data_IF_423858505418
#
_entry.id   IF_423858505418
#
_cell.length_a   1.000
_cell.length_b   1.000
_cell.length_c   1.000
_cell.angle_alpha   90.00
_cell.angle_beta   90.00
_cell.angle_gamma   90.00
#
_symmetry.space_group_name_H-M   'P 1'
#
loop_
_entity.id
_entity.type
_entity.pdbx_description
1 polymer ?
#
# COMPACT_ATOMS: atom_id res chain seq x y z
N UNK A 1 -27.58 -2.63 -12.26
CA UNK A 1 -27.94 -3.39 -13.42
C UNK A 1 -28.23 -5.02 -12.55
N UNK A 2 -29.15 -5.27 -12.42
CA UNK A 2 -29.62 -6.54 -11.33
C UNK A 2 -29.64 -8.09 -12.42
N UNK A 3 -28.74 -8.56 -12.22
CA UNK A 3 -28.80 -9.74 -13.02
C UNK A 3 -30.03 -10.99 -12.66
N UNK A 4 -31.13 -11.00 -14.07
CA UNK A 4 -32.02 -12.10 -13.40
C UNK A 4 -31.36 -13.54 -13.35
N UNK A 5 -32.02 -14.38 -12.28
CA UNK A 5 -31.43 -16.08 -11.97
C UNK A 5 -32.34 -16.41 -13.25
N UNK A 6 -31.38 -17.57 -13.81
CA UNK A 6 -31.83 -18.56 -14.69
C UNK A 6 -32.11 -19.83 -14.13
N UNK A 7 -32.80 -20.19 -14.67
CA UNK A 7 -33.26 -22.30 -14.18
C UNK A 7 -31.82 -22.81 -15.05
N UNK A 8 -31.76 -24.34 -14.49
CA UNK A 8 -30.64 -25.25 -14.52
C UNK A 8 -30.99 -25.54 -16.62
N UNK A 9 -31.88 -25.32 -17.19
CA UNK A 9 -31.97 -25.80 -18.82
C UNK A 9 -31.73 -23.83 -19.08
N UNK A 10 -30.91 -23.26 -18.90
CA UNK A 10 -30.77 -21.85 -19.22
C UNK A 10 -31.52 -21.20 -20.00
N UNK A 11 -33.47 -21.17 -19.36
CA UNK A 11 -34.37 -20.38 -19.83
C UNK A 11 -34.61 -19.22 -18.65
N UNK A 12 -34.95 -18.16 -18.88
CA UNK A 12 -35.61 -17.37 -17.97
C UNK A 12 -36.89 -17.79 -17.12
N UNK A 13 -36.57 -17.23 -15.85
CA UNK A 13 -37.56 -18.19 -14.41
C UNK A 13 -38.63 -17.10 -14.86
N UNK A 14 -39.79 -16.85 -15.50
CA UNK A 14 -41.51 -16.11 -15.67
C UNK A 14 -41.72 -16.43 -14.16
N UNK A 15 -41.95 -15.51 -13.45
CA UNK A 15 -43.24 -15.63 -12.41
C UNK A 15 -44.17 -16.14 -12.93
N UNK A 16 -44.79 -17.20 -12.32
CA UNK A 16 -46.06 -17.38 -12.16
C UNK A 16 -46.56 -18.36 -11.46
N UNK A 17 -47.18 -18.33 -10.42
CA UNK A 17 -47.86 -19.28 -9.44
C UNK A 17 -49.01 -19.91 -10.16
N UNK A 18 -49.39 -21.21 -10.17
CA UNK A 18 -50.23 -22.03 -9.81
C UNK A 18 -49.55 -23.46 -9.17
N UNK A 19 -49.97 -24.14 -8.74
CA UNK A 19 -50.17 -25.20 -7.87
C UNK A 19 -50.99 -26.48 -8.99
N UNK A 20 -49.78 -27.52 -8.87
CA UNK A 20 -50.76 -29.16 -8.76
C UNK A 20 -49.42 -30.08 -8.25
N UNK A 21 -50.18 -30.54 -7.29
CA UNK A 21 -49.90 -31.85 -6.29
C UNK A 21 -49.43 -32.90 -7.64
N UNK A 22 -48.52 -33.51 -7.66
CA UNK A 22 -48.11 -35.11 -8.22
C UNK A 22 -47.31 -35.68 -7.02
N UNK A 23 -47.89 -36.85 -6.62
CA UNK A 23 -47.53 -37.79 -5.45
C UNK A 23 -46.11 -38.20 -5.58
N UNK A 24 -45.60 -38.54 -4.41
CA UNK A 24 -44.32 -38.98 -4.02
C UNK A 24 -43.61 -40.40 -4.85
N UNK A 25 -42.76 -40.00 -4.72
CA UNK A 25 -41.24 -41.46 -4.82
C UNK A 25 -41.06 -42.44 -5.48
N UNK A 26 -39.76 -41.78 -5.93
CA UNK A 26 -39.34 -43.01 -6.27
C UNK A 26 -37.79 -42.66 -6.49
N UNK A 27 -36.87 -43.08 -5.94
CA UNK A 27 -35.33 -42.73 -5.95
C UNK A 27 -34.96 -41.31 -6.93
N UNK A 28 -34.60 -40.21 -6.50
CA UNK A 28 -33.66 -39.75 -6.84
C UNK A 28 -32.28 -40.44 -6.15
N UNK A 29 -31.81 -40.75 -7.88
CA UNK A 29 -30.67 -41.50 -7.61
C UNK A 29 -29.65 -40.77 -6.31
N UNK A 30 -29.19 -41.97 -5.84
CA UNK A 30 -27.94 -41.19 -4.21
C UNK A 30 -27.03 -40.42 -4.97
N UNK A 31 -26.31 -40.18 -6.32
CA UNK A 31 -25.82 -39.73 -6.96
C UNK A 31 -26.25 -38.14 -7.04
N UNK A 32 -27.75 -38.06 -7.28
CA UNK A 32 -28.01 -36.69 -7.49
C UNK A 32 -28.28 -35.62 -6.36
N UNK A 33 -28.26 -36.52 -4.99
CA UNK A 33 -28.50 -35.92 -3.84
C UNK A 33 -26.59 -35.31 -3.20
N UNK A 34 -26.38 -36.44 -3.92
CA UNK A 34 -24.65 -36.13 -3.89
C UNK A 34 -24.16 -35.10 -4.38
N UNK A 35 -24.66 -34.85 -5.15
CA UNK A 35 -24.28 -33.84 -6.45
C UNK A 35 -24.58 -32.81 -6.21
N UNK A 36 -26.48 -32.57 -5.74
CA UNK A 36 -26.64 -31.19 -4.71
C UNK A 36 -25.69 -30.89 -3.98
N UNK A 37 -25.40 -31.39 -2.71
CA UNK A 37 -24.45 -31.62 -1.62
C UNK A 37 -23.11 -30.57 -2.19
N UNK A 38 -22.59 -31.18 -3.13
CA UNK A 38 -20.83 -30.87 -4.18
C UNK A 38 -21.41 -29.58 -4.64
N UNK A 39 -22.84 -28.96 -5.42
CA UNK A 39 -23.41 -27.92 -5.62
C UNK A 39 -23.00 -27.42 -4.41
N UNK A 40 -23.84 -27.24 -3.16
CA UNK A 40 -24.11 -26.22 -2.56
C UNK A 40 -22.86 -26.00 -1.73
N UNK A 41 -21.94 -26.94 -1.60
CA UNK A 41 -20.56 -26.36 -0.69
C UNK A 41 -19.85 -25.69 -1.84
N UNK A 42 -19.60 -25.90 -3.33
CA UNK A 42 -19.04 -25.19 -3.94
C UNK A 42 -19.89 -23.82 -4.25
N UNK A 43 -20.84 -23.77 -4.66
CA UNK A 43 -21.27 -22.58 -4.10
C UNK A 43 -21.13 -21.25 -3.28
N UNK A 44 -21.54 -22.17 -1.65
CA UNK A 44 -21.09 -21.18 -0.76
C UNK A 44 -19.31 -20.79 -0.76
N UNK A 45 -18.58 -21.81 -1.22
CA UNK A 45 -17.35 -21.72 -1.56
C UNK A 45 -16.62 -20.56 -2.43
N UNK A 46 -17.78 -20.61 -3.39
CA UNK A 46 -17.44 -19.33 -4.74
C UNK A 46 -18.36 -17.91 -3.97
N UNK A 47 -19.15 -18.04 -3.16
CA UNK A 47 -19.72 -16.85 -2.35
C UNK A 47 -18.79 -16.34 -1.52
N UNK A 48 -18.35 -17.16 -0.71
CA UNK A 48 -17.53 -16.43 0.57
C UNK A 48 -16.07 -16.10 -0.34
N UNK A 49 -15.49 -16.80 -1.52
CA UNK A 49 -14.51 -16.02 -1.92
C UNK A 49 -14.45 -14.68 -2.34
N UNK A 50 -15.62 -14.46 -3.58
CA UNK A 50 -15.98 -13.09 -4.03
C UNK A 50 -16.06 -12.11 -2.78
N UNK A 51 -16.83 -12.44 -1.49
CA UNK A 51 -16.77 -11.55 -0.73
C UNK A 51 -15.84 -11.23 -0.34
N UNK A 52 -14.82 -12.16 -0.09
CA UNK A 52 -13.11 -11.50 0.45
C UNK A 52 -12.16 -11.19 -0.89
N UNK A 53 -12.33 -11.16 -1.87
CA UNK A 53 -12.21 -10.49 -3.01
C UNK A 53 -12.71 -8.81 -3.36
N UNK A 54 -13.55 -9.04 -2.79
CA UNK A 54 -13.96 -7.76 -2.97
C UNK A 54 -13.90 -6.80 -2.16
N UNK A 55 -13.68 -7.71 -0.46
CA UNK A 55 -13.25 -7.08 0.54
C UNK A 55 -11.84 -6.62 0.60
N UNK A 56 -11.19 -6.99 -0.42
CA UNK A 56 -9.82 -6.86 -0.43
C UNK A 56 -9.65 -6.01 -1.11
N UNK A 57 -10.22 -5.92 -2.36
CA UNK A 57 -10.29 -4.57 -3.62
C UNK A 57 -10.52 -3.49 -2.69
N UNK A 58 -11.75 -3.50 -1.81
CA UNK A 58 -12.18 -2.29 -1.28
C UNK A 58 -11.29 -1.34 -0.22
N UNK A 59 -10.14 -2.67 0.35
CA UNK A 59 -9.77 -2.46 1.55
C UNK A 59 -8.26 -1.65 1.30
N UNK A 60 -7.84 -2.08 -0.34
CA UNK A 60 -6.57 -1.81 -1.30
C UNK A 60 -7.25 -0.08 -1.90
N UNK A 61 -8.25 -0.02 -2.23
CA UNK A 61 -8.76 1.18 -2.53
C UNK A 61 -8.80 2.51 -1.54
N UNK A 62 -8.93 2.16 -0.83
CA UNK A 62 -8.73 3.01 0.90
C UNK A 62 -7.91 2.73 1.29
N UNK A 63 -6.99 2.53 1.25
CA UNK A 63 -5.32 2.18 1.60
C UNK A 63 -4.78 3.47 0.30
N UNK A 64 -4.98 2.74 -0.64
CA UNK A 64 -4.64 4.27 -1.78
C UNK A 64 -4.38 5.16 -1.52
N UNK A 65 -6.27 5.82 -0.99
CA UNK A 65 -6.50 6.88 -0.67
C UNK A 65 -5.57 7.63 0.24
N UNK A 66 -5.54 7.05 1.48
CA UNK A 66 -4.76 6.99 2.83
C UNK A 66 -3.28 7.74 2.17
N UNK A 67 -2.52 6.88 1.49
CA UNK A 67 -1.12 6.87 1.14
C UNK A 67 -1.10 8.30 0.55
N UNK A 68 -1.93 8.89 -0.46
CA UNK A 68 -2.09 10.03 -1.41
C UNK A 68 -2.40 10.93 -0.55
N UNK A 69 -3.30 11.04 0.35
CA UNK A 69 -3.77 12.31 1.25
C UNK A 69 -2.60 12.89 1.96
N UNK A 70 -1.47 12.15 2.20
CA UNK A 70 -0.26 12.52 3.34
C UNK A 70 0.46 13.09 2.57
N UNK A 71 0.36 14.45 3.49
CA UNK A 71 1.37 15.33 2.62
C UNK A 71 2.11 15.99 4.16
N UNK A 72 2.85 16.44 4.01
CA UNK A 72 3.26 16.83 5.78
C UNK A 72 3.98 18.22 5.59
N UNK A 73 3.26 18.96 6.81
CA UNK A 73 2.66 18.37 8.00
C UNK A 73 1.36 18.24 7.38
N UNK A 74 0.81 17.02 8.20
CA UNK A 74 -0.58 16.46 7.99
C UNK A 74 -1.60 17.71 8.65
N UNK A 75 -2.53 18.39 7.86
CA UNK A 75 -3.66 19.14 8.40
C UNK A 75 -4.44 18.16 9.22
N UNK A 76 -5.19 18.54 10.60
CA UNK A 76 -6.12 18.67 11.13
C UNK A 76 -7.25 17.53 10.12
N UNK A 77 -7.87 18.48 9.24
CA UNK A 77 -8.57 17.76 8.75
C UNK A 77 -8.58 16.66 7.84
N UNK A 78 -7.46 15.93 7.65
CA UNK A 78 -6.75 15.33 6.59
C UNK A 78 -6.13 13.88 7.68
N UNK A 79 -6.27 14.24 8.85
CA UNK A 79 -5.43 13.38 10.61
C UNK A 79 -7.05 12.32 10.32
N UNK A 80 -8.28 13.27 10.45
CA UNK A 80 -9.53 12.63 10.76
C UNK A 80 -9.65 11.78 9.84
N UNK A 81 -10.25 12.44 8.69
CA UNK A 81 -9.93 11.34 7.16
C UNK A 81 -9.09 10.57 6.72
N UNK A 82 -7.79 10.44 7.46
CA UNK A 82 -7.27 9.20 7.71
C UNK A 82 -7.63 8.15 8.86
N UNK A 83 -8.15 8.65 10.06
CA UNK A 83 -8.43 8.01 11.12
C UNK A 83 -9.89 7.27 10.60
N UNK A 84 -10.76 8.06 9.89
CA UNK A 84 -11.96 7.26 9.66
C UNK A 84 -11.90 6.41 8.94
N UNK A 85 -11.29 6.57 7.67
CA UNK A 85 -10.69 5.95 6.35
C UNK A 85 -9.91 3.82 7.27
N UNK A 86 -9.32 4.51 7.88
CA UNK A 86 -8.49 3.05 9.11
C UNK A 86 -10.05 2.64 9.74
N UNK A 87 -10.71 2.76 10.06
CA UNK A 87 -11.38 2.55 10.67
C UNK A 87 -12.72 1.59 10.22
N UNK A 88 -12.72 2.21 8.69
CA UNK A 88 -13.61 1.48 7.63
C UNK A 88 -12.98 0.62 7.11
N UNK A 89 -11.61 0.80 6.93
CA UNK A 89 -10.87 -0.52 6.45
C UNK A 89 -10.73 -1.90 7.43
N UNK A 90 -11.13 -1.77 8.95
CA UNK A 90 -10.98 -2.61 10.45
C UNK A 90 -12.29 -2.98 10.03
N UNK A 91 -13.28 -2.31 9.73
CA UNK A 91 -14.77 -2.61 9.77
C UNK A 91 -14.62 -3.36 8.42
N UNK A 92 -14.28 -3.82 7.55
CA UNK A 92 -14.38 -4.37 6.14
C UNK A 92 -13.27 -5.74 6.47
N UNK A 93 -12.13 -5.96 7.32
CA UNK A 93 -11.69 -7.14 7.78
C UNK A 93 -12.71 -7.68 8.85
N UNK A 94 -13.35 -6.99 9.46
CA UNK A 94 -14.25 -7.52 10.31
C UNK A 94 -15.10 -8.43 9.81
N UNK A 95 -15.50 -7.73 9.04
CA UNK A 95 -16.98 -8.51 8.03
C UNK A 95 -16.27 -9.92 7.05
N UNK A 96 -14.68 -9.98 6.88
CA UNK A 96 -14.78 -11.29 6.51
C UNK A 96 -13.68 -12.12 7.44
N UNK A 97 -13.85 -11.58 8.73
CA UNK A 97 -13.11 -12.66 9.82
C UNK A 97 -13.48 -14.13 9.79
N UNK A 98 -15.04 -14.14 9.93
CA UNK A 98 -15.71 -15.50 10.04
C UNK A 98 -15.27 -16.15 8.73
N UNK A 99 -14.91 -15.66 7.21
CA UNK A 99 -15.00 -16.26 6.21
C UNK A 99 -13.07 -16.63 6.09
N UNK A 100 -12.84 -15.79 6.45
CA UNK A 100 -10.84 -16.11 5.94
C UNK A 100 -9.87 -17.05 7.65
N UNK A 101 -11.02 -17.29 8.42
CA UNK A 101 -10.75 -17.88 9.78
C UNK A 101 -10.73 -19.36 9.38
N UNK A 102 -10.28 -20.61 10.34
CA UNK A 102 -10.53 -21.55 10.48
C UNK A 102 -9.44 -22.72 9.40
N UNK A 103 -9.74 -24.02 9.60
CA UNK A 103 -9.14 -25.15 8.70
C UNK A 103 -8.19 -24.46 7.55
N UNK A 104 -9.58 -24.11 6.48
CA UNK A 104 -9.14 -23.45 5.16
C UNK A 104 -9.11 -22.70 5.07
N UNK A 105 -8.61 -21.35 5.66
CA UNK A 105 -8.10 -19.77 5.95
C UNK A 105 -7.02 -20.03 4.43
N UNK A 106 -6.50 -20.27 4.41
CA UNK A 106 -5.20 -21.08 2.92
C UNK A 106 -5.95 -20.75 1.56
N UNK A 107 -7.25 -20.91 1.74
CA UNK A 107 -7.57 -21.52 0.35
C UNK A 107 -8.23 -19.59 -0.36
N UNK A 108 -8.34 -19.23 0.94
CA UNK A 108 -8.74 -17.59 0.32
C UNK A 108 -7.41 -16.62 0.61
N UNK A 109 -6.46 -16.98 0.23
CA UNK A 109 -5.33 -15.77 0.26
C UNK A 109 -5.43 -14.94 -0.56
N UNK A 110 -6.44 -14.07 -1.46
CA UNK A 110 -6.80 -13.31 -1.83
C UNK A 110 -7.23 -11.71 -1.28
N UNK A 111 -6.83 -12.24 0.65
CA UNK A 111 -6.96 -11.02 1.07
C UNK A 111 -5.42 -10.21 1.59
N UNK A 112 -4.24 -11.21 1.20
CA UNK A 112 -2.72 -11.21 0.85
C UNK A 112 -2.69 -9.52 0.19
N UNK A 113 -3.44 -9.03 -0.81
CA UNK A 113 -3.51 -7.87 -1.86
C UNK A 113 -3.45 -6.69 -0.40
N UNK A 114 -4.84 -7.61 -0.21
CA UNK A 114 -5.59 -5.60 0.96
C UNK A 114 -4.75 -5.33 2.05
N UNK A 115 -4.18 -6.92 2.62
CA UNK A 115 -3.18 -6.96 4.07
C UNK A 115 -1.90 -5.89 3.57
N UNK A 116 -1.42 -6.15 2.57
CA UNK A 116 0.15 -5.67 1.94
C UNK A 116 -0.16 -4.46 1.81
N UNK A 117 -1.34 -3.62 1.24
CA UNK A 117 -1.51 -2.27 0.90
C UNK A 117 -2.43 -1.61 2.50
N UNK A 118 -2.75 -2.29 3.19
CA UNK A 118 -3.01 -1.55 4.49
C UNK A 118 -1.65 -1.58 5.34
N UNK A 119 -0.71 -2.48 5.02
CA UNK A 119 0.67 -2.23 5.82
C UNK A 119 1.21 -1.00 5.31
N UNK A 120 1.35 -1.10 3.89
CA UNK A 120 1.88 0.18 3.18
C UNK A 120 1.62 1.66 3.83
N UNK A 121 -0.10 1.65 4.11
CA UNK A 121 -0.59 2.75 4.37
C UNK A 121 -0.28 2.93 5.60
N UNK A 122 -0.68 2.31 6.58
CA UNK A 122 -0.14 2.24 8.44
C UNK A 122 1.04 2.60 8.40
N UNK A 123 1.85 2.15 7.85
CA UNK A 123 3.38 2.51 8.02
C UNK A 123 3.88 3.84 7.26
N UNK A 124 3.41 3.75 6.44
CA UNK A 124 3.79 5.45 5.71
C UNK A 124 3.05 6.58 6.75
N UNK A 125 1.76 6.26 7.13
CA UNK A 125 1.40 6.97 8.12
C UNK A 125 1.65 7.18 9.92
N UNK A 126 2.38 6.49 9.97
CA UNK A 126 3.02 6.25 11.06
C UNK A 126 4.90 6.70 10.54
N UNK A 127 5.24 6.76 9.43
CA UNK A 127 6.75 7.06 9.24
C UNK A 127 6.17 8.69 9.11
N UNK A 128 5.45 9.55 8.49
CA UNK A 128 5.04 10.71 8.42
C UNK A 128 4.68 11.30 9.65
N UNK A 129 4.12 10.74 10.68
CA UNK A 129 3.99 11.71 12.46
C UNK A 129 5.10 11.19 12.85
N UNK A 130 5.59 9.90 13.25
CA UNK A 130 6.55 9.87 14.69
C UNK A 130 7.71 9.40 13.61
N UNK A 131 8.09 9.15 12.61
CA UNK A 131 9.39 9.02 11.77
C UNK A 131 10.06 7.36 12.07
N UNK A 132 9.21 6.54 12.45
CA UNK A 132 9.29 5.22 12.62
C UNK A 132 8.38 4.29 11.85
N UNK A 133 9.08 2.98 11.56
CA UNK A 133 8.11 1.74 11.58
C UNK A 133 7.40 1.17 12.30
N UNK A 134 6.28 0.72 11.73
CA UNK A 134 5.43 0.30 12.58
C UNK A 134 5.75 -1.42 12.59
N UNK A 135 5.70 -2.00 13.63
CA UNK A 135 6.08 -3.42 13.53
C UNK A 135 4.88 -4.77 13.43
N UNK A 136 5.48 -5.71 13.20
CA UNK A 136 4.40 -6.68 12.63
C UNK A 136 3.68 -7.01 13.77
N UNK A 137 3.85 -6.88 14.64
CA UNK A 137 3.34 -6.98 16.43
C UNK A 137 1.97 -6.19 16.49
N UNK A 138 2.29 -4.72 16.26
CA UNK A 138 1.31 -3.27 16.03
C UNK A 138 0.42 -3.68 15.20
N UNK A 139 0.72 -4.11 14.07
CA UNK A 139 -0.29 -4.02 12.61
C UNK A 139 -1.12 -5.22 13.19
N UNK A 140 -0.39 -6.17 13.76
CA UNK A 140 -1.69 -7.42 13.98
C UNK A 140 -2.61 -7.40 15.12
N UNK A 141 -2.15 -6.30 16.22
CA UNK A 141 -3.26 -5.81 17.08
C UNK A 141 -4.14 -4.80 16.09
N UNK A 142 -3.76 -3.86 15.47
CA UNK A 142 -5.20 -2.92 14.49
C UNK A 142 -6.23 -4.04 13.67
N UNK A 143 -5.49 -5.37 13.76
CA UNK A 143 -6.33 -6.02 13.02
C UNK A 143 -7.71 -7.27 13.63
N UNK A 144 -8.61 -7.42 13.11
CA UNK A 144 -9.24 -8.65 14.02
C UNK A 144 -8.18 -10.02 14.08
N UNK A 145 -8.23 -11.01 14.93
CA UNK A 145 -7.65 -12.21 15.66
C UNK A 145 -7.56 -13.04 14.71
N UNK A 146 -9.11 -13.10 13.77
CA UNK A 146 -9.28 -14.44 13.02
C UNK A 146 -8.36 -13.87 12.22
N UNK A 147 -7.76 -12.61 11.20
CA UNK A 147 -6.80 -12.68 9.91
C UNK A 147 -5.60 -12.68 10.56
N UNK A 148 -4.86 -13.52 9.69
CA UNK A 148 -3.60 -13.75 9.89
C UNK A 148 -2.63 -13.06 8.86
N UNK A 149 -1.69 -11.91 9.85
CA UNK A 149 -0.94 -11.18 8.40
C UNK A 149 0.69 -11.94 8.91
N UNK A 150 0.94 -12.67 7.59
CA UNK A 150 1.98 -13.53 7.50
C UNK A 150 3.30 -12.31 7.48
N UNK A 151 4.34 -13.09 7.58
CA UNK A 151 5.67 -12.37 7.85
C UNK A 151 5.61 -11.78 6.07
N UNK A 152 5.45 -12.79 5.48
CA UNK A 152 5.42 -12.33 3.63
C UNK A 152 4.81 -10.98 3.22
N UNK A 153 3.15 -10.99 3.76
CA UNK A 153 2.79 -9.92 3.76
C UNK A 153 3.02 -8.59 4.34
N UNK A 154 3.56 -8.76 5.47
CA UNK A 154 4.28 -7.88 5.93
C UNK A 154 5.72 -6.84 5.44
N UNK A 155 6.79 -7.81 4.87
CA UNK A 155 7.96 -7.53 4.37
C UNK A 155 7.42 -6.58 2.75
N UNK A 156 6.71 -7.59 2.18
CA UNK A 156 6.04 -7.19 0.89
C UNK A 156 5.53 -5.66 1.11
N UNK A 157 4.31 -5.14 1.45
CA UNK A 157 3.82 -4.22 2.02
C UNK A 157 4.96 -3.01 2.72
N UNK A 158 6.09 -3.33 3.30
CA UNK A 158 7.26 -2.67 3.26
C UNK A 158 7.68 -2.38 1.93
N UNK A 159 8.15 -2.94 1.42
CA UNK A 159 8.72 -3.12 -0.37
C UNK A 159 8.10 -1.84 -0.94
N UNK A 160 6.56 -2.04 -0.34
CA UNK A 160 5.77 -0.51 -1.02
C UNK A 160 5.90 0.41 -0.76
N UNK A 161 5.83 0.54 0.40
CA UNK A 161 6.13 1.65 1.28
C UNK A 161 7.60 2.48 1.15
N UNK A 162 9.00 1.69 0.56
CA UNK A 162 9.91 2.06 -0.15
C UNK A 162 9.80 3.31 -1.08
N UNK A 163 8.63 2.87 -1.99
CA UNK A 163 8.38 3.50 -3.33
C UNK A 163 7.38 4.98 -3.02
N UNK A 164 7.05 4.88 -2.03
CA UNK A 164 5.84 6.09 -1.44
C UNK A 164 6.60 7.32 -0.78
N UNK A 165 8.00 6.42 0.13
CA UNK A 165 8.83 7.24 0.97
C UNK A 165 9.81 8.14 -0.05
N UNK A 166 10.45 7.56 -1.52
CA UNK A 166 10.57 7.69 -2.76
C UNK A 166 9.96 9.23 -3.01
N UNK A 167 8.52 8.89 -2.95
CA UNK A 167 7.53 9.89 -3.78
C UNK A 167 7.41 11.21 -3.19
N UNK A 168 7.43 11.19 -1.53
CA UNK A 168 7.32 11.88 -0.78
C UNK A 168 8.68 12.81 -0.13
N UNK A 169 9.81 12.05 -0.80
CA UNK A 169 11.20 12.58 -0.74
C UNK A 169 11.25 13.75 -1.53
N UNK A 170 10.98 12.80 -3.02
CA UNK A 170 11.37 13.96 -4.09
C UNK A 170 9.99 15.22 -4.12
N UNK A 171 8.59 14.71 -3.95
CA UNK A 171 7.61 16.05 -3.68
C UNK A 171 8.51 17.04 -2.81
N UNK A 172 8.50 16.85 -1.54
CA UNK A 172 9.67 17.87 -0.61
C UNK A 172 10.53 18.53 -0.98
N UNK A 173 11.20 17.82 -2.00
CA UNK A 173 12.52 18.56 -2.48
C UNK A 173 12.14 19.23 -3.81
N UNK A 174 11.16 19.07 -4.28
CA UNK A 174 10.71 19.71 -5.65
C UNK A 174 10.12 20.61 -5.05
N UNK A 175 8.88 20.52 -3.87
CA UNK A 175 8.25 21.99 -3.61
C UNK A 175 8.96 22.47 -2.71
N UNK A 176 10.34 22.76 -2.26
CA UNK A 176 11.33 23.45 -1.40
C UNK A 176 10.92 23.30 0.11
N UNK A 177 9.72 22.47 0.26
CA UNK A 177 9.22 22.40 1.80
C UNK A 177 10.32 21.99 2.58
N UNK A 178 11.30 22.44 3.17
CA UNK A 178 12.28 21.83 3.86
C UNK A 178 11.14 21.48 5.58
N UNK A 179 11.10 20.25 6.14
CA UNK A 179 10.78 19.73 6.73
C UNK A 179 11.15 20.38 7.74
N UNK A 180 10.73 21.46 8.72
CA UNK A 180 10.62 22.39 10.24
C UNK A 180 12.05 23.30 9.88
N UNK A 181 12.25 24.43 8.81
CA UNK A 181 12.60 25.63 9.15
C UNK A 181 11.41 26.95 9.01
N UNK A 182 11.03 27.78 10.19
CA UNK A 182 10.34 28.50 10.10
C UNK A 182 11.28 29.37 9.02
N UNK A 183 10.59 30.19 8.24
CA UNK A 183 10.99 31.33 7.19
C UNK A 183 10.76 32.51 8.35
N UNK A 184 11.96 32.54 9.73
CA UNK A 184 11.72 33.94 10.03
C UNK A 184 12.95 34.52 9.21
N UNK A 185 12.88 35.79 8.32
CA UNK A 185 13.56 36.94 7.78
C UNK A 185 15.12 36.81 8.20
N UNK A 186 15.88 36.12 7.97
CA UNK A 186 17.21 36.11 8.37
C UNK A 186 18.10 36.76 7.50
N UNK A 187 18.81 38.31 7.82
CA UNK A 187 19.58 39.10 6.71
C UNK A 187 20.91 38.38 6.54
N UNK A 188 21.61 38.72 5.73
CA UNK A 188 22.64 37.21 5.17
C UNK A 188 23.95 37.75 6.12
N UNK A 189 23.93 37.91 7.83
CA UNK A 189 25.30 37.76 8.26
C UNK A 189 25.65 36.39 9.15
N UNK A 190 24.24 35.33 9.20
CA UNK A 190 24.65 34.48 10.24
C UNK A 190 25.00 33.11 9.39
N UNK A 191 25.36 33.19 8.40
CA UNK A 191 25.33 31.81 7.96
C UNK A 191 27.09 30.70 8.31
N UNK A 192 28.09 31.39 9.04
CA UNK A 192 29.01 30.49 9.72
C UNK A 192 29.10 29.72 10.31
N UNK A 193 28.33 29.32 11.32
CA UNK A 193 28.10 28.84 12.50
C UNK A 193 26.56 28.13 12.70
N UNK A 194 26.08 27.17 11.82
CA UNK A 194 25.35 26.46 12.12
C UNK A 194 25.34 25.07 11.30
N UNK A 195 25.16 24.37 12.40
CA UNK A 195 25.33 23.03 11.79
C UNK A 195 23.89 22.54 10.92
N UNK A 196 24.30 22.30 9.48
CA UNK A 196 22.92 21.99 8.45
C UNK A 196 22.16 21.38 8.67
N UNK A 197 20.93 21.39 9.62
CA UNK A 197 20.11 20.01 9.60
C UNK A 197 19.65 20.11 8.42
N UNK A 198 20.04 18.34 8.32
CA UNK A 198 19.29 18.00 6.98
C UNK A 198 17.86 18.14 6.28
N UNK A 199 18.39 18.57 5.38
CA UNK A 199 17.06 19.07 4.79
C UNK A 199 16.03 18.00 4.55
N UNK A 200 14.80 17.86 4.73
CA UNK A 200 13.79 16.77 4.69
C UNK A 200 14.00 15.80 3.99
N UNK A 201 14.59 15.64 2.67
CA UNK A 201 14.82 15.29 1.99
C UNK A 201 16.01 14.29 2.22
N UNK A 202 17.00 14.45 2.55
CA UNK A 202 18.00 14.04 3.25
C UNK A 202 17.91 12.64 4.45
N UNK A 203 16.86 13.32 5.59
CA UNK A 203 16.42 12.47 6.85
C UNK A 203 15.71 11.06 5.61
N UNK A 204 14.89 11.70 4.81
CA UNK A 204 13.89 10.28 3.94
C UNK A 204 14.92 9.18 3.52
N UNK A 205 16.29 9.93 3.55
CA UNK A 205 17.16 9.17 2.41
C UNK A 205 18.27 7.94 3.30
N UNK A 206 18.16 8.99 4.28
CA UNK A 206 19.55 8.12 5.40
C UNK A 206 18.25 6.98 5.82
N UNK A 207 16.87 6.88 6.19
CA UNK A 207 15.85 5.88 6.39
C UNK A 207 15.41 5.05 5.04
N UNK A 208 15.89 5.43 4.27
CA UNK A 208 15.77 4.53 2.87
C UNK A 208 16.60 3.88 2.58
N UNK A 209 18.16 3.93 2.89
CA UNK A 209 19.10 3.35 3.04
C UNK A 209 19.72 2.61 3.89
N UNK A 210 18.67 2.53 5.41
CA UNK A 210 18.70 1.56 6.46
C UNK A 210 17.61 1.01 5.82
N UNK A 211 16.33 1.11 5.69
CA UNK A 211 15.48 0.01 5.00
C UNK A 211 16.18 -1.05 3.96
N UNK A 212 16.90 -0.50 2.86
CA UNK A 212 17.83 -1.15 2.22
C UNK A 212 18.77 -1.86 2.57
N UNK A 213 19.65 -1.59 3.37
CA UNK A 213 20.67 -2.17 4.39
C UNK A 213 19.71 -3.73 4.98
N UNK A 214 18.67 -3.12 5.89
CA UNK A 214 17.90 -4.44 6.37
C UNK A 214 17.21 -5.45 5.48
N UNK A 215 16.99 -4.81 4.15
CA UNK A 215 15.99 -5.61 3.38
C UNK A 215 17.14 -6.50 2.54
N UNK A 216 18.34 -6.23 1.95
CA UNK A 216 19.39 -7.05 1.73
C UNK A 216 19.78 -8.11 2.43
N UNK A 217 19.97 -7.82 3.71
CA UNK A 217 20.31 -9.06 4.58
C UNK A 217 19.58 -10.05 5.01
N UNK A 218 17.83 -9.89 4.43
CA UNK A 218 17.19 -10.93 4.44
C UNK A 218 17.49 -11.94 3.44
N UNK A 219 18.07 -12.83 4.04
CA UNK A 219 18.38 -13.87 3.48
C UNK A 219 16.74 -15.12 3.39
N UNK A 220 15.88 -14.75 2.10
CA UNK A 220 14.70 -15.57 1.69
C UNK A 220 14.87 -16.66 1.02
N UNK A 221 14.82 -17.98 1.37
CA UNK A 221 14.57 -19.17 0.35
C UNK A 221 14.16 -18.92 -1.01
N UNK A 222 15.03 -18.92 -1.82
CA UNK A 222 14.01 -19.14 -3.12
C UNK A 222 13.05 -20.18 -3.39
N UNK A 223 11.70 -19.86 -3.24
CA UNK A 223 10.37 -20.71 -4.05
C UNK A 223 9.74 -21.26 -2.60
N UNK A 224 10.61 -20.05 -1.32
CA UNK A 224 8.74 -20.50 -0.51
C UNK A 224 7.79 -19.56 -0.78
N UNK A 225 6.59 -20.29 -0.68
CA UNK A 225 5.39 -19.69 -0.98
C UNK A 225 4.53 -18.53 -0.30
N UNK A 226 4.83 -17.39 -0.79
CA UNK A 226 4.22 -15.91 -0.09
C UNK A 226 5.45 -14.72 -0.21
N UNK A 227 6.91 -15.60 -1.12
CA UNK A 227 7.82 -15.08 -1.12
C UNK A 227 8.46 -14.65 -2.54
N UNK A 228 7.52 -15.13 -3.18
CA UNK A 228 7.82 -15.52 -5.10
C UNK A 228 8.26 -13.71 -5.37
N UNK A 229 7.54 -12.75 -4.94
CA UNK A 229 8.03 -11.47 -5.41
C UNK A 229 9.37 -10.48 -4.59
N UNK A 230 9.90 -11.18 -3.82
CA UNK A 230 10.79 -10.36 -3.17
C UNK A 230 11.93 -10.01 -4.03
N UNK A 231 12.47 -10.98 -4.78
CA UNK A 231 13.57 -10.51 -5.86
C UNK A 231 13.14 -9.21 -6.96
N UNK A 232 11.81 -9.34 -7.28
CA UNK A 232 11.59 -8.24 -8.01
C UNK A 232 11.38 -6.94 -7.09
N UNK A 233 11.28 -7.32 -5.79
CA UNK A 233 10.54 -5.99 -4.89
C UNK A 233 12.17 -5.26 -4.36
N UNK A 234 13.12 -5.83 -4.02
CA UNK A 234 14.25 -5.59 -4.00
C UNK A 234 14.90 -4.64 -5.01
N UNK A 235 14.79 -5.01 -6.42
CA UNK A 235 15.16 -4.88 -7.62
C UNK A 235 14.35 -2.52 -7.59
N UNK A 236 13.28 -3.48 -7.55
CA UNK A 236 12.50 -2.25 -7.08
C UNK A 236 12.77 -1.18 -6.12
N UNK A 237 12.85 -1.84 -5.31
CA UNK A 237 13.24 -0.61 -3.84
C UNK A 237 14.85 0.18 -3.86
N UNK A 238 15.77 -0.99 -4.80
CA UNK A 238 17.22 -0.50 -5.40
C UNK A 238 16.93 1.06 -5.76
N UNK A 239 15.81 0.69 -6.96
CA UNK A 239 16.08 1.91 -7.76
C UNK A 239 14.98 2.73 -7.14
N UNK A 240 14.42 3.06 -6.19
CA UNK A 240 13.92 3.85 -5.16
C UNK A 240 14.78 4.47 -4.41
N UNK A 241 15.89 3.84 -3.49
CA UNK A 241 16.86 4.23 -3.09
C UNK A 241 17.62 5.31 -4.27
N UNK A 242 18.20 4.50 -4.98
CA UNK A 242 19.13 5.60 -6.23
C UNK A 242 18.21 6.52 -6.60
N UNK A 243 16.96 6.77 -6.81
CA UNK A 243 16.29 7.99 -7.82
C UNK A 243 16.28 9.03 -6.41
N UNK A 244 16.07 8.73 -4.73
CA UNK A 244 15.96 9.73 -4.00
C UNK A 244 17.76 10.37 -3.68
N UNK A 245 18.68 9.32 -3.89
CA UNK A 245 20.34 9.76 -3.99
C UNK A 245 20.90 10.75 -5.07
N UNK A 246 20.25 10.25 -6.34
CA UNK A 246 20.44 11.43 -7.54
C UNK A 246 20.16 12.76 -7.30
N UNK A 247 18.87 12.54 -6.60
CA UNK A 247 18.17 14.03 -6.41
C UNK A 247 18.61 14.73 -5.25
N UNK A 248 18.87 13.94 -4.13
CA UNK A 248 19.76 14.79 -3.32
C UNK A 248 21.41 14.69 -3.44
N UNK A 249 21.77 14.22 -4.30
CA UNK A 249 23.02 14.62 -5.02
C UNK A 249 23.02 16.10 -5.80
N UNK A 250 21.86 16.08 -6.70
CA UNK A 250 21.92 17.06 -7.00
C UNK A 250 20.95 18.45 -6.63
N UNK A 251 20.95 18.33 -5.75
CA UNK A 251 20.50 19.44 -5.04
C UNK A 251 21.37 20.32 -3.99
N UNK A 252 22.24 19.04 -3.51
CA UNK A 252 23.51 19.26 -3.04
C UNK A 252 24.81 20.16 -3.80
N UNK A 253 25.02 19.52 -4.94
CA UNK A 253 25.91 19.54 -5.53
C UNK A 253 25.52 21.12 -6.31
N UNK A 254 24.15 21.33 -6.95
CA UNK A 254 23.78 22.37 -7.48
C UNK A 254 23.59 23.71 -6.27
N UNK A 255 23.03 23.27 -5.24
CA UNK A 255 23.72 24.68 -4.13
C UNK A 255 24.85 25.23 -3.88
N UNK A 256 25.61 24.07 -4.06
CA UNK A 256 27.10 24.41 -3.86
C UNK A 256 27.84 25.36 -4.77
N UNK A 257 27.38 25.34 -6.65
CA UNK A 257 27.65 25.63 -7.46
C UNK A 257 26.88 27.23 -8.22
N UNK A 258 25.62 27.04 -7.41
CA UNK A 258 24.80 28.60 -7.57
C UNK A 258 24.21 29.01 -6.07
N UNK A 259 25.18 29.79 -5.13
CA UNK A 259 24.13 30.23 -4.13
C UNK A 259 23.13 30.82 -4.28
N UNK A 260 22.71 31.56 -3.33
CA UNK A 260 21.73 32.18 -3.49
C UNK A 260 21.72 33.32 -4.15
N UNK A 261 21.42 34.19 -5.05
CA UNK A 261 21.80 35.77 -6.02
C UNK A 261 22.91 35.10 -7.06
N UNK A 262 22.92 34.07 -7.21
CA UNK A 262 23.64 33.86 -8.21
C UNK A 262 23.15 34.12 -9.56
N UNK A 263 23.72 35.35 -10.43
CA UNK A 263 23.29 35.47 -11.63
C UNK A 263 24.53 35.34 -12.21
N UNK A 264 24.49 34.15 -13.44
CA UNK A 264 25.61 33.88 -14.63
C UNK A 264 26.10 35.55 -15.17
N UNK A 265 26.84 35.38 -15.02
CA UNK A 265 27.85 36.38 -15.12
C UNK A 265 27.82 36.70 -16.99
N UNK A 266 27.26 37.19 -17.33
CA UNK A 266 26.82 37.54 -18.97
C UNK A 266 27.52 38.49 -20.23
N UNK A 267 28.86 39.24 -18.76
CA UNK A 267 29.79 39.90 -19.53
C UNK A 267 30.56 39.27 -20.15
N UNK A 268 30.91 37.88 -20.28
CA UNK A 268 31.82 37.43 -21.50
C UNK A 268 30.79 36.82 -22.36
N UNK A 269 31.32 38.08 -23.52
CA UNK A 269 30.12 37.66 -24.96
C UNK A 269 30.74 36.31 -25.49
N UNK A 270 30.04 35.80 -25.44
CA UNK A 270 30.28 34.39 -26.58
C UNK A 270 31.41 34.17 -27.60
N UNK A 271 32.34 33.74 -27.25
CA UNK A 271 33.67 33.43 -28.47
C UNK A 271 33.48 33.06 -29.52
N UNK A 272 32.98 32.88 -29.97
CA UNK A 272 32.20 32.38 -31.60
C UNK A 272 33.69 32.00 -31.54
N UNK A 273 33.72 30.88 -31.94
CA UNK A 273 35.00 30.32 -32.57
C UNK A 273 34.45 29.65 -33.50
N UNK A 274 34.96 30.89 -34.65
CA UNK A 274 34.90 30.43 -36.13
C UNK A 274 36.17 29.40 -36.50
N UNK A 275 35.40 28.15 -36.55
CA UNK A 275 36.37 27.45 -37.42
C UNK A 275 35.80 26.44 -38.51
#
# INVERSE_FOLDING_TARGET
MAGNKRAWDGNLIANQSKTKNMDTSADMPSIQTIFTGFRNELDEHHDRRERVVKASRDITALSKKIVRSVNAPIPPKIAKETDDRIKQIQELFKSIEADVSGVNAWRYHQITWGIQEYIEAISFHRYIEKKQLITLEEVSQTLPAGINVTEADYVLGLYDLTGEMMRFAITTMTTGRTAGVKGGDSTAQDKAQQSEEPTGGEAVLSDLRQLRAMFEQLNVPRGLSGWKEVDKKIEVMQASVEKVERAVYGLLVRGTERPSGWVPDLSSAAAVESH
#
